data_IF_981641445419
#
_entry.id   IF_981641445419
#
_cell.length_a   1.000
_cell.length_b   1.000
_cell.length_c   1.000
_cell.angle_alpha   90.00
_cell.angle_beta   90.00
_cell.angle_gamma   90.00
#
_symmetry.space_group_name_H-M   'P 1'
#
loop_
_entity.id
_entity.type
_entity.pdbx_description
1 polymer ?
#
# COMPACT_ATOMS: atom_id res chain seq x y z
N UNK A 1 -17.64 -17.24 37.83
CA UNK A 1 -16.39 -16.88 37.40
C UNK A 1 -16.43 -16.74 35.69
N UNK A 2 -17.31 -18.21 35.28
CA UNK A 2 -16.87 -18.27 33.68
C UNK A 2 -18.14 -16.67 33.13
N UNK A 3 -19.13 -16.03 33.77
CA UNK A 3 -19.87 -15.07 33.22
C UNK A 3 -18.43 -13.26 33.15
N UNK A 4 -17.76 -13.33 34.24
CA UNK A 4 -16.99 -12.67 34.51
C UNK A 4 -15.99 -12.35 32.84
N UNK A 5 -15.15 -13.26 32.98
CA UNK A 5 -14.54 -13.85 31.84
C UNK A 5 -14.83 -13.88 30.00
N UNK A 6 -16.17 -14.49 30.23
CA UNK A 6 -16.75 -14.23 28.77
C UNK A 6 -17.23 -12.86 28.65
N UNK A 7 -17.43 -12.14 29.25
CA UNK A 7 -17.75 -10.28 29.48
C UNK A 7 -16.44 -9.55 29.51
N UNK A 8 -15.78 -9.71 29.56
CA UNK A 8 -13.78 -9.20 29.51
C UNK A 8 -13.51 -9.52 28.03
N UNK A 9 -14.11 -11.22 27.98
CA UNK A 9 -13.45 -11.30 26.44
C UNK A 9 -14.42 -10.66 25.20
N UNK A 10 -15.48 -10.43 25.22
CA UNK A 10 -16.77 -9.67 24.11
C UNK A 10 -16.24 -8.49 23.96
N UNK A 11 -15.91 -7.87 25.27
CA UNK A 11 -15.32 -6.67 25.33
C UNK A 11 -14.07 -6.24 24.89
N UNK A 12 -13.04 -6.67 25.09
CA UNK A 12 -11.99 -7.05 23.84
C UNK A 12 -11.65 -6.88 22.74
N UNK A 13 -12.92 -8.38 22.13
CA UNK A 13 -13.25 -8.59 21.10
C UNK A 13 -13.41 -7.55 20.34
N UNK A 14 -15.19 -6.38 20.68
CA UNK A 14 -15.07 -5.55 19.91
C UNK A 14 -14.17 -4.38 19.94
N UNK A 15 -13.11 -4.26 21.12
CA UNK A 15 -12.29 -3.37 20.82
C UNK A 15 -11.12 -3.40 19.66
N UNK A 16 -10.71 -5.27 19.59
CA UNK A 16 -10.07 -5.30 18.36
C UNK A 16 -10.73 -5.35 17.08
N UNK A 17 -12.19 -5.49 17.13
CA UNK A 17 -12.60 -5.49 16.02
C UNK A 17 -12.78 -3.99 15.34
N UNK A 18 -12.58 -2.90 16.14
CA UNK A 18 -13.18 -1.49 16.00
C UNK A 18 -11.74 -1.31 14.84
N UNK A 19 -10.36 -1.44 15.37
CA UNK A 19 -9.53 -1.36 14.94
C UNK A 19 -8.98 -2.06 13.79
N UNK A 20 -9.96 -2.63 12.46
CA UNK A 20 -9.31 -3.77 11.54
C UNK A 20 -10.49 -2.84 10.17
N UNK A 21 -10.16 -1.52 10.68
CA UNK A 21 -10.81 -0.59 8.97
C UNK A 21 -9.04 -0.37 7.97
N UNK A 22 -9.13 -1.33 7.18
CA UNK A 22 -7.80 -1.01 5.84
C UNK A 22 -8.66 -0.29 5.08
N UNK A 23 -7.39 1.02 4.95
CA UNK A 23 -7.92 1.83 3.28
C UNK A 23 -7.14 1.38 2.24
N UNK A 24 -8.07 1.14 1.16
CA UNK A 24 -7.16 0.67 -0.01
C UNK A 24 -6.82 1.92 -0.99
N UNK A 25 -6.07 2.54 -1.56
CA UNK A 25 -5.81 3.62 -2.26
C UNK A 25 -6.49 3.48 -3.56
N UNK A 26 -6.98 3.87 -4.22
CA UNK A 26 -8.16 3.86 -5.29
C UNK A 26 -7.31 4.68 -6.54
N UNK A 27 -7.21 4.06 -7.42
CA UNK A 27 -6.11 4.06 -8.92
C UNK A 27 -7.29 3.83 -10.08
N UNK A 28 -6.86 4.99 -11.20
CA UNK A 28 -7.83 4.25 -12.45
C UNK A 28 -6.96 3.65 -13.75
N UNK A 29 -7.47 2.58 -13.92
CA UNK A 29 -6.40 1.72 -15.31
C UNK A 29 -7.89 1.95 -16.13
N UNK A 30 -6.81 1.81 -17.92
CA UNK A 30 -7.94 1.97 -19.02
C UNK A 30 -7.70 0.77 -19.76
N UNK A 31 -8.94 0.14 -20.41
CA UNK A 31 -9.47 -0.72 -20.64
C UNK A 31 -7.83 -1.29 -21.39
N UNK A 32 -7.21 -0.58 -22.23
CA UNK A 32 -6.35 -1.23 -23.25
C UNK A 32 -4.82 -0.86 -23.07
N UNK A 33 -4.96 0.09 -21.71
CA UNK A 33 -3.62 0.77 -21.56
C UNK A 33 -3.13 -0.44 -20.40
N UNK A 34 -1.48 -0.64 -20.17
CA UNK A 34 -0.53 -1.08 -19.32
C UNK A 34 0.07 -0.12 -17.96
N UNK A 35 -1.12 0.82 -18.02
CA UNK A 35 -0.68 1.81 -17.24
C UNK A 35 -1.98 2.08 -16.29
N UNK A 36 -1.37 2.54 -14.35
CA UNK A 36 -2.79 3.03 -13.33
C UNK A 36 -2.44 4.59 -13.80
N UNK A 37 -3.50 5.15 -13.34
CA UNK A 37 -3.55 6.53 -13.54
C UNK A 37 -4.02 7.45 -12.35
N UNK A 38 -4.17 8.72 -12.21
CA UNK A 38 -4.78 9.43 -10.76
C UNK A 38 -5.92 9.85 -11.37
N UNK A 39 -7.35 10.14 -10.60
CA UNK A 39 -8.25 10.40 -10.83
C UNK A 39 -7.64 12.09 -11.88
N UNK A 40 -8.45 11.99 -12.61
CA UNK A 40 -8.28 13.98 -13.78
C UNK A 40 -6.93 13.34 -14.48
N UNK A 41 -6.56 12.78 -14.77
CA UNK A 41 -5.65 11.97 -15.86
C UNK A 41 -6.26 12.51 -17.30
N UNK A 42 -5.94 13.08 -18.28
CA UNK A 42 -6.12 13.33 -19.75
C UNK A 42 -6.46 12.01 -20.13
N UNK A 43 -5.47 10.98 -20.11
CA UNK A 43 -5.88 9.67 -20.44
C UNK A 43 -6.86 8.64 -20.41
N UNK A 44 -7.62 9.09 -19.23
CA UNK A 44 -9.45 8.34 -18.47
C UNK A 44 -9.85 9.14 -19.11
N UNK A 45 -9.95 10.12 -20.50
CA UNK A 45 -11.27 10.44 -20.88
C UNK A 45 -11.85 9.58 -21.54
N UNK A 46 -11.57 8.48 -22.39
CA UNK A 46 -12.12 7.39 -22.65
C UNK A 46 -12.41 5.81 -22.06
N UNK A 47 -12.05 6.24 -20.80
CA UNK A 47 -11.71 4.51 -20.18
C UNK A 47 -11.80 4.59 -18.62
N UNK A 48 -12.03 4.72 -17.55
CA UNK A 48 -11.74 4.69 -16.39
C UNK A 48 -12.43 4.00 -15.72
N UNK A 49 -11.30 2.51 -15.26
CA UNK A 49 -12.05 1.39 -14.52
C UNK A 49 -11.11 1.59 -13.23
N UNK A 50 -12.28 1.80 -12.19
CA UNK A 50 -10.94 1.63 -11.13
C UNK A 50 -10.58 0.41 -10.58
N UNK A 51 -9.67 0.79 -9.54
CA UNK A 51 -8.76 -0.53 -8.85
C UNK A 51 -7.69 -0.09 -8.15
N UNK A 52 -7.05 -0.89 -7.49
CA UNK A 52 -6.41 -0.53 -6.23
C UNK A 52 -5.22 -0.57 -6.59
N UNK A 53 -3.89 0.42 -6.32
CA UNK A 53 -2.71 0.76 -6.44
C UNK A 53 -1.87 -1.22 -6.13
N UNK A 54 -2.57 -2.11 -5.52
CA UNK A 54 -2.30 -3.19 -5.06
C UNK A 54 -2.45 -4.09 -6.42
N UNK A 55 -3.65 -4.23 -6.48
CA UNK A 55 -3.95 -4.92 -7.85
C UNK A 55 -3.98 -4.02 -8.82
N UNK A 56 -3.32 -2.90 -9.36
CA UNK A 56 -3.14 -2.78 -10.41
C UNK A 56 -0.92 -2.85 -10.81
N UNK A 57 -0.81 -3.16 -9.47
CA UNK A 57 0.92 -3.78 -9.78
C UNK A 57 0.84 -5.36 -9.45
N UNK A 58 -0.14 -6.07 -9.15
CA UNK A 58 -0.20 -7.51 -9.05
C UNK A 58 -0.49 -7.79 -10.53
N UNK A 59 -1.44 -7.22 -11.26
CA UNK A 59 -1.45 -7.47 -12.66
C UNK A 59 0.11 -6.62 -13.86
N UNK A 60 0.78 -6.02 -13.29
CA UNK A 60 1.55 -5.30 -14.17
C UNK A 60 1.48 -4.28 -14.80
N UNK A 61 0.83 -3.54 -14.33
CA UNK A 61 0.53 -2.14 -14.72
C UNK A 61 1.28 -1.26 -13.72
N UNK A 62 2.21 -0.31 -14.73
CA UNK A 62 3.06 0.37 -14.59
C UNK A 62 2.20 2.19 -14.28
N UNK A 63 2.85 2.72 -13.13
CA UNK A 63 2.24 4.31 -12.71
C UNK A 63 2.78 4.71 -14.03
N UNK A 64 1.54 5.81 -14.53
CA UNK A 64 1.26 7.20 -15.96
C UNK A 64 2.63 7.97 -15.61
N UNK A 65 3.80 8.44 -15.57
CA UNK A 65 4.30 9.42 -15.76
C UNK A 65 4.19 10.73 -16.03
N UNK A 66 2.91 11.07 -16.59
CA UNK A 66 2.06 12.20 -16.66
C UNK A 66 1.50 12.98 -15.40
N UNK A 67 0.38 12.16 -15.11
CA UNK A 67 0.12 11.77 -13.51
C UNK A 67 0.67 12.16 -12.46
N UNK A 68 1.82 11.32 -12.43
CA UNK A 68 2.63 10.56 -11.12
C UNK A 68 1.88 10.01 -10.25
N UNK A 69 0.86 9.00 -10.24
CA UNK A 69 -0.14 8.37 -9.42
C UNK A 69 0.39 7.73 -8.48
N UNK A 70 0.11 7.55 -7.03
CA UNK A 70 0.85 7.42 -5.87
C UNK A 70 0.81 5.71 -6.11
N UNK A 71 2.48 6.14 -6.16
CA UNK A 71 3.24 4.35 -5.57
C UNK A 71 2.58 3.87 -4.10
N UNK A 72 2.23 3.05 -4.54
CA UNK A 72 1.95 2.54 -2.67
C UNK A 72 3.12 2.07 -2.31
N UNK A 73 3.96 2.61 -1.22
CA UNK A 73 5.27 2.99 -0.76
C UNK A 73 4.98 1.80 0.57
N UNK A 74 5.53 1.00 0.69
CA UNK A 74 5.82 -0.07 1.42
C UNK A 74 4.72 -0.18 2.32
N UNK A 75 4.28 -1.43 2.52
CA UNK A 75 3.86 -2.42 3.12
C UNK A 75 4.67 -2.82 5.08
N UNK A 76 3.94 -2.95 6.07
CA UNK A 76 4.72 -2.88 6.96
C UNK A 76 5.55 -3.91 7.49
N UNK A 77 5.41 -4.74 6.01
CA UNK A 77 6.87 -5.90 6.36
C UNK A 77 8.39 -5.61 5.59
N UNK A 78 8.35 -4.35 5.45
CA UNK A 78 9.80 -3.69 5.02
C UNK A 78 10.35 -3.13 6.06
N UNK A 79 9.72 -2.85 6.99
CA UNK A 79 10.51 -2.45 8.50
C UNK A 79 11.09 -3.23 9.26
N UNK A 80 10.64 -4.95 9.39
CA UNK A 80 10.94 -5.59 9.86
C UNK A 80 12.15 -6.13 9.56
N UNK A 81 12.79 -6.08 7.84
CA UNK A 81 13.62 -6.97 7.56
C UNK A 81 15.37 -5.65 7.43
N UNK A 82 14.82 -4.25 7.94
CA UNK A 82 15.87 -3.47 8.17
C UNK A 82 16.15 -3.63 9.52
N UNK A 83 15.66 -4.34 10.66
CA UNK A 83 16.56 -4.59 12.00
C UNK A 83 16.73 -5.79 11.64
N UNK A 84 17.30 -6.17 11.01
CA UNK A 84 17.90 -7.79 10.99
C UNK A 84 19.17 -8.07 10.07
N UNK A 85 19.79 -6.91 9.17
CA UNK A 85 20.54 -6.33 8.58
C UNK A 85 21.42 -4.91 8.69
N UNK A 86 22.32 -5.05 9.76
CA UNK A 86 22.76 -4.24 10.42
C UNK A 86 23.89 -3.59 9.40
N UNK A 87 24.77 -2.35 10.23
CA UNK A 87 25.62 -1.51 9.76
C UNK A 87 26.12 -2.16 8.54
N UNK A 88 26.57 -1.65 7.25
CA UNK A 88 27.71 -1.16 7.29
C UNK A 88 28.56 -0.69 6.29
N UNK A 89 28.67 0.97 6.61
CA UNK A 89 29.44 1.77 6.65
C UNK A 89 29.93 1.37 5.63
N UNK A 90 29.81 2.01 4.35
CA UNK A 90 31.03 2.45 3.22
C UNK A 90 31.74 4.02 3.50
N UNK A 91 32.38 4.15 4.68
CA UNK A 91 33.43 4.64 3.92
C UNK A 91 33.89 5.06 2.51
N UNK A 92 33.05 6.68 1.95
CA UNK A 92 34.23 7.00 0.92
C UNK A 92 35.43 7.09 1.46
N UNK A 93 36.85 6.55 0.88
CA UNK A 93 38.31 6.62 1.18
C UNK A 93 38.66 7.34 0.12
N UNK A 94 39.05 8.19 0.30
CA UNK A 94 40.20 9.15 -0.79
C UNK A 94 40.58 9.41 -2.14
N UNK A 95 40.31 9.96 -2.56
CA UNK A 95 40.69 10.91 -4.08
C UNK A 95 41.62 12.03 -3.61
N UNK A 96 42.89 11.99 -4.07
CA UNK A 96 44.04 13.55 -3.99
C UNK A 96 45.06 12.78 -2.94
#
# INVERSE_FOLDING_TARGET
>A
MQRFIQRTLLMLVMLIGFTYAASAQTVYVTKTGAKYHEDGCRYLSKSKIQTTVKEARAKGFEPCKICKPPVALKTQESLDLFAIVGERSHHHEAKD
#
